data_IF_753260085323
#
_entry.id   IF_753260085323
#
_cell.length_a   1.000
_cell.length_b   1.000
_cell.length_c   1.000
_cell.angle_alpha   90.00
_cell.angle_beta   90.00
_cell.angle_gamma   90.00
#
_symmetry.space_group_name_H-M   'P 1'
#
loop_
_entity.id
_entity.type
_entity.pdbx_description
1 polymer ?
#
# COMPACT_ATOMS: atom_id res chain seq x y z
N UNK A 1 -5.81 -6.89 -20.65
CA UNK A 1 -6.94 -6.04 -20.61
C UNK A 1 -6.83 -4.97 -19.20
N UNK A 2 -7.08 -3.12 -19.51
CA UNK A 2 -6.89 -2.65 -18.33
C UNK A 2 -7.50 -2.62 -17.45
N UNK A 3 -7.50 -3.08 -15.77
CA UNK A 3 -8.31 -3.17 -15.06
C UNK A 3 -9.25 -1.43 -14.89
N UNK A 4 -10.67 -1.43 -14.89
CA UNK A 4 -11.18 -0.27 -14.20
C UNK A 4 -11.52 -0.16 -12.91
N UNK A 5 -10.86 -0.94 -12.46
CA UNK A 5 -11.40 -1.29 -10.51
C UNK A 5 -10.25 -0.79 -9.65
N UNK A 6 -11.03 0.17 -8.93
CA UNK A 6 -9.88 0.51 -7.92
C UNK A 6 -9.81 -0.48 -7.00
N UNK A 7 -8.51 -0.78 -6.89
CA UNK A 7 -8.03 -1.84 -5.35
C UNK A 7 -7.63 -1.14 -4.11
N UNK A 8 -8.08 -1.16 -3.16
CA UNK A 8 -7.59 -0.99 -1.98
C UNK A 8 -6.98 -1.90 -1.05
N UNK A 9 -5.45 -1.78 -1.34
CA UNK A 9 -5.23 -2.62 0.06
C UNK A 9 -4.69 -2.44 0.98
N UNK A 10 -4.92 -3.04 2.39
CA UNK A 10 -4.77 -2.66 3.81
C UNK A 10 -4.97 -3.75 4.59
N UNK A 11 -5.19 -3.11 5.67
CA UNK A 11 -5.65 -4.30 7.25
C UNK A 11 -6.69 -3.29 7.87
N UNK A 12 -8.00 -4.26 7.97
CA UNK A 12 -9.22 -3.95 8.80
C UNK A 12 -9.13 -3.03 10.00
N UNK A 13 -7.66 -3.21 10.97
CA UNK A 13 -7.61 -2.65 11.76
C UNK A 13 -6.73 -0.83 11.92
N UNK A 14 -6.82 -1.06 10.83
CA UNK A 14 -6.37 0.23 10.55
C UNK A 14 -6.72 1.90 10.19
N UNK A 15 -6.85 2.58 11.20
CA UNK A 15 -7.85 3.96 10.90
C UNK A 15 -7.58 4.73 9.70
N UNK A 16 -6.36 4.82 9.21
CA UNK A 16 -5.77 5.20 8.37
C UNK A 16 -6.76 4.78 7.04
N UNK A 17 -6.56 3.02 6.90
CA UNK A 17 -7.59 2.80 5.47
C UNK A 17 -8.95 2.80 6.16
N UNK A 18 -9.13 3.03 6.99
CA UNK A 18 -11.08 3.03 7.53
C UNK A 18 -11.26 4.45 6.70
N UNK A 19 -10.49 5.28 7.15
CA UNK A 19 -10.68 6.85 6.45
C UNK A 19 -10.69 7.12 5.04
N UNK A 20 -9.45 6.05 4.34
CA UNK A 20 -9.56 5.98 2.99
C UNK A 20 -10.38 5.66 2.21
N UNK A 21 -10.88 4.36 3.08
CA UNK A 21 -12.14 3.64 2.07
C UNK A 21 -13.42 4.95 2.64
N UNK A 22 -13.72 5.63 3.35
CA UNK A 22 -14.83 6.35 3.77
C UNK A 22 -14.92 7.30 2.05
N UNK A 23 -13.41 7.57 2.32
CA UNK A 23 -13.05 9.11 1.20
C UNK A 23 -13.53 8.10 -0.20
N UNK A 24 -13.04 7.14 -0.80
CA UNK A 24 -13.27 6.66 -2.01
C UNK A 24 -15.14 7.13 -1.87
N UNK A 25 -15.67 6.57 -1.07
CA UNK A 25 -17.38 5.94 -1.32
C UNK A 25 -17.75 7.53 -1.13
N UNK A 26 -17.11 8.81 -0.43
CA UNK A 26 -17.72 9.56 -0.44
C UNK A 26 -17.25 10.53 -1.92
N UNK A 27 -16.72 10.15 -2.46
CA UNK A 27 -16.32 11.06 -4.17
C UNK A 27 -17.10 9.68 -5.10
N UNK A 28 -18.01 8.82 -4.60
CA UNK A 28 -18.40 7.76 -5.70
C UNK A 28 -17.77 7.23 -6.28
N UNK A 29 -16.71 6.89 -5.93
CA UNK A 29 -15.63 5.92 -6.40
C UNK A 29 -15.44 4.08 -6.01
N UNK A 30 -16.02 3.71 -6.87
CA UNK A 30 -16.66 2.36 -6.37
C UNK A 30 -14.83 1.15 -6.46
N UNK A 31 -14.65 0.88 -5.51
CA UNK A 31 -13.37 -0.15 -5.22
C UNK A 31 -13.51 -1.26 -4.58
N UNK A 32 -12.48 -2.13 -4.74
CA UNK A 32 -12.84 -3.64 -3.76
C UNK A 32 -11.45 -3.44 -3.30
N UNK A 33 -11.63 -3.87 -1.98
CA UNK A 33 -11.10 -3.99 -0.69
C UNK A 33 -10.45 -5.26 -0.43
N UNK A 34 -9.02 -5.00 -0.27
CA UNK A 34 -7.99 -6.16 -0.37
C UNK A 34 -7.25 -6.40 1.12
N UNK A 35 -7.76 -7.11 1.87
CA UNK A 35 -7.02 -6.78 3.20
C UNK A 35 -6.24 -8.01 3.40
N UNK A 36 -4.86 -7.50 3.34
CA UNK A 36 -3.67 -8.94 2.98
C UNK A 36 -3.37 -9.57 4.41
N UNK A 37 -4.03 -9.09 5.69
CA UNK A 37 -4.02 -10.03 6.52
C UNK A 37 -4.63 -11.41 6.44
N UNK A 38 -5.71 -11.00 5.79
CA UNK A 38 -6.78 -11.99 5.77
C UNK A 38 -6.84 -12.73 4.52
N UNK A 39 -6.20 -11.77 3.22
CA UNK A 39 -6.50 -12.73 1.91
C UNK A 39 -4.99 -12.74 1.41
N UNK A 40 -3.71 -11.98 2.11
CA UNK A 40 -2.58 -12.41 1.61
C UNK A 40 -1.67 -11.38 1.08
N UNK A 41 -0.79 -11.62 1.21
CA UNK A 41 0.39 -10.37 0.27
C UNK A 41 0.99 -11.52 -0.17
N UNK A 42 1.88 -11.17 -1.44
CA UNK A 42 2.45 -11.82 -2.60
C UNK A 42 3.72 -10.92 -2.64
N UNK A 43 4.25 -12.02 -3.35
CA UNK A 43 5.79 -11.49 -4.18
C UNK A 43 5.06 -10.70 -5.14
N UNK A 44 4.07 -11.55 -6.17
CA UNK A 44 4.01 -10.62 -7.31
C UNK A 44 2.91 -9.06 -6.80
N UNK A 45 2.45 -8.72 -5.70
CA UNK A 45 1.75 -7.60 -5.29
C UNK A 45 2.75 -6.69 -5.55
N UNK A 46 3.81 -7.10 -3.82
CA UNK A 46 5.18 -6.31 -4.09
C UNK A 46 5.88 -5.92 -5.34
N UNK A 47 5.67 -6.60 -5.88
CA UNK A 47 6.91 -6.44 -7.31
C UNK A 47 5.97 -5.44 -8.03
N UNK A 48 5.01 -5.85 -8.33
CA UNK A 48 4.25 -4.25 -8.98
C UNK A 48 4.51 -3.21 -8.48
N UNK A 49 4.18 -3.19 -6.99
CA UNK A 49 4.28 -1.90 -6.08
C UNK A 49 5.63 -1.35 -5.79
N UNK A 50 6.33 -2.19 -6.15
CA UNK A 50 7.89 -1.64 -6.13
C UNK A 50 8.46 -0.98 -7.65
N UNK A 51 8.03 -1.60 -8.76
CA UNK A 51 7.98 -1.22 -9.98
C UNK A 51 7.00 0.09 -10.43
N UNK A 52 5.95 0.05 -9.74
CA UNK A 52 5.86 1.84 -9.55
C UNK A 52 5.64 2.83 -9.24
N UNK A 53 6.29 2.52 -7.49
CA UNK A 53 6.54 3.42 -6.65
C UNK A 53 8.11 3.09 -6.14
N UNK A 54 8.60 2.39 -6.48
CA UNK A 54 10.14 2.18 -5.53
C UNK A 54 9.60 1.90 -4.20
N UNK A 55 10.22 1.28 -3.35
CA UNK A 55 10.72 0.67 -1.97
C UNK A 55 10.53 1.61 -1.20
N UNK A 56 11.19 3.05 -1.52
CA UNK A 56 10.52 3.74 -0.25
C UNK A 56 9.78 4.43 0.50
N UNK A 57 8.62 4.54 -0.81
CA UNK A 57 7.53 4.97 -0.23
C UNK A 57 6.66 4.14 0.37
N UNK A 58 6.88 2.58 0.05
CA UNK A 58 6.07 1.09 0.56
C UNK A 58 6.92 0.79 1.69
N UNK A 59 7.68 1.21 2.70
CA UNK A 59 8.05 1.04 4.02
C UNK A 59 7.94 2.13 5.03
N UNK A 60 6.55 1.73 5.97
CA UNK A 60 6.53 2.44 7.25
C UNK A 60 7.87 2.65 7.97
N UNK A 61 8.51 3.67 7.78
CA UNK A 61 9.55 4.33 8.91
C UNK A 61 9.47 4.96 9.96
N UNK A 62 7.78 4.79 10.59
CA UNK A 62 7.81 5.43 11.71
C UNK A 62 6.95 4.44 12.24
N UNK A 63 6.43 3.55 12.36
CA UNK A 63 5.63 2.81 12.87
C UNK A 63 6.78 1.93 14.14
N UNK A 64 6.11 1.28 15.03
CA UNK A 64 6.16 0.56 16.00
C UNK A 64 7.10 -0.89 15.31
N UNK A 65 6.78 -1.83 14.55
CA UNK A 65 7.53 -2.57 13.75
C UNK A 65 9.06 -2.16 13.18
N UNK A 66 8.81 -1.00 12.25
CA UNK A 66 9.91 -0.66 12.19
C UNK A 66 11.26 -0.36 13.36
N UNK A 67 10.74 0.38 14.84
CA UNK A 67 11.66 0.98 15.25
C UNK A 67 12.39 -0.52 16.57
N UNK A 68 11.64 -1.42 16.03
CA UNK A 68 11.48 -3.51 16.63
C UNK A 68 12.78 -3.67 15.67
N UNK A 69 13.36 -2.93 14.35
CA UNK A 69 14.19 -4.15 13.70
C UNK A 69 15.51 -3.34 14.00
N UNK A 70 16.36 -4.35 13.98
CA UNK A 70 17.87 -3.97 14.30
C UNK A 70 18.59 -3.42 12.67
N UNK A 71 19.93 -3.05 12.94
CA UNK A 71 20.03 -2.08 12.03
C UNK A 71 20.22 -2.62 10.77
N UNK A 72 20.64 -4.01 10.89
CA UNK A 72 20.91 -4.81 9.08
C UNK A 72 19.59 -5.31 8.55
N UNK A 73 18.44 -5.16 9.50
CA UNK A 73 17.30 -5.02 8.99
C UNK A 73 16.63 -3.87 8.41
N UNK A 74 16.77 -2.83 8.75
CA UNK A 74 16.40 -1.72 8.58
C UNK A 74 17.40 -1.43 7.14
N UNK A 75 18.57 -1.39 7.15
CA UNK A 75 19.68 -1.87 5.74
C UNK A 75 18.98 -2.25 4.85
N UNK A 76 18.61 -3.35 4.69
CA UNK A 76 17.73 -4.16 3.82
C UNK A 76 16.58 -4.05 3.49
N UNK A 77 16.04 -2.59 3.82
CA UNK A 77 14.75 -2.05 3.31
C UNK A 77 15.00 -0.79 1.98
N UNK A 78 16.32 -0.92 2.12
CA UNK A 78 16.88 0.07 0.49
C UNK A 78 16.92 -0.63 -0.54
N UNK A 79 17.12 -1.96 -0.67
CA UNK A 79 17.24 -3.11 -1.65
C UNK A 79 16.00 -3.55 -2.46
N UNK A 80 15.80 -3.85 -3.44
CA UNK A 80 14.22 -4.07 -3.84
C UNK A 80 14.52 -5.34 -3.06
N UNK A 81 14.89 -6.52 -3.59
CA UNK A 81 14.40 -7.71 -3.35
C UNK A 81 14.88 -8.45 -1.67
N UNK A 82 15.82 -7.44 -1.37
CA UNK A 82 15.75 -7.11 0.21
C UNK A 82 14.13 -6.64 0.94
N UNK A 83 13.80 -5.78 0.62
CA UNK A 83 13.10 -5.48 0.83
C UNK A 83 11.63 -5.91 0.82
N UNK A 84 11.39 -6.14 -0.49
CA UNK A 84 10.26 -7.64 -0.41
C UNK A 84 10.68 -8.95 0.45
N UNK A 85 11.37 -9.00 0.50
CA UNK A 85 11.77 -10.11 1.63
C UNK A 85 11.08 -9.68 3.06
N UNK A 86 11.77 -8.56 3.42
CA UNK A 86 11.07 -8.24 4.81
C UNK A 86 9.92 -8.14 4.78
N UNK A 87 8.97 -7.06 3.87
CA UNK A 87 7.63 -6.87 4.05
C UNK A 87 6.90 -8.36 4.06
N UNK A 88 7.38 -9.50 3.43
CA UNK A 88 6.62 -10.36 3.12
C UNK A 88 6.90 -11.27 4.81
N UNK A 89 7.63 -11.02 5.45
CA UNK A 89 8.06 -11.02 6.51
C UNK A 89 7.44 -10.29 7.85
N UNK A 90 7.17 -9.27 7.55
CA UNK A 90 6.41 -8.29 8.44
C UNK A 90 5.35 -7.61 7.94
N UNK A 91 4.13 -8.03 7.02
CA UNK A 91 3.73 -7.36 6.45
C UNK A 91 3.34 -5.65 7.38
N UNK A 92 2.73 -5.75 8.61
CA UNK A 92 2.64 -4.21 9.30
C UNK A 92 3.65 -3.27 8.84
N UNK A 93 4.55 -3.31 8.02
CA UNK A 93 5.90 -2.60 7.54
C UNK A 93 5.55 -1.83 6.22
N UNK A 94 4.37 -2.47 5.63
CA UNK A 94 3.83 -2.19 4.49
C UNK A 94 3.22 -0.63 4.94
N UNK A 95 3.33 0.40 3.94
CA UNK A 95 2.46 1.56 4.43
C UNK A 95 1.13 1.63 3.63
N UNK A 96 -0.01 1.74 4.31
CA UNK A 96 -1.43 1.68 4.00
C UNK A 96 -2.30 3.20 3.89
N UNK A 97 -2.91 3.41 3.02
CA UNK A 97 -3.45 1.87 1.83
C UNK A 97 -2.16 1.86 0.73
N UNK A 98 -2.24 0.69 0.32
CA UNK A 98 -1.70 0.90 -1.17
C UNK A 98 -2.68 0.87 -1.96
N UNK A 99 -3.13 1.83 -3.15
CA UNK A 99 -4.20 1.35 -3.88
C UNK A 99 -3.57 1.61 -5.26
N UNK A 100 -3.98 0.31 -5.89
CA UNK A 100 -4.07 0.35 -7.66
C UNK A 100 -5.58 0.53 -8.15
N UNK A 101 -4.86 1.67 -9.14
CA UNK A 101 -5.90 2.53 -10.18
C UNK A 101 -5.86 1.81 -11.31
N UNK A 102 -7.22 1.87 -11.74
CA UNK A 102 -7.37 1.98 -13.54
C UNK A 102 -5.91 2.34 -13.86
N UNK A 103 -5.52 2.11 -15.04
CA UNK A 103 -4.45 2.15 -15.87
C UNK A 103 -3.11 2.18 -15.38
N UNK A 104 -2.97 1.06 -14.23
CA UNK A 104 -2.14 0.75 -13.80
C UNK A 104 -1.38 1.49 -12.99
N UNK A 105 -1.69 2.61 -12.36
CA UNK A 105 -1.08 3.94 -11.18
C UNK A 105 -1.47 3.17 -9.78
N UNK A 106 -0.32 3.46 -9.05
CA UNK A 106 -0.56 2.71 -8.15
C UNK A 106 0.15 4.37 -6.92
N UNK A 107 -0.91 4.03 -6.17
CA UNK A 107 -0.45 5.21 -4.62
C UNK A 107 -0.35 4.21 -3.27
N UNK A 108 0.60 4.88 -2.67
CA UNK A 108 0.79 4.53 -1.37
C UNK A 108 0.70 5.81 -0.63
N UNK A 109 -0.25 5.26 0.49
CA UNK A 109 -0.45 6.54 1.98
C UNK A 109 -1.77 7.36 1.37
N UNK A 110 -2.44 7.69 2.46
CA UNK A 110 -3.44 8.40 2.38
C UNK A 110 -3.35 9.87 1.69
N UNK A 111 -2.51 10.71 1.69
CA UNK A 111 -2.49 11.74 1.07
C UNK A 111 -2.60 11.41 -0.37
N UNK A 112 -1.47 10.64 -1.03
CA UNK A 112 -1.25 10.20 -2.21
C UNK A 112 -2.52 9.77 -2.54
N UNK A 113 -3.28 8.70 -2.32
CA UNK A 113 -4.43 8.56 -2.30
C UNK A 113 -5.45 9.52 -2.62
N UNK A 114 -5.77 10.67 -1.99
CA UNK A 114 -6.83 11.20 -1.88
C UNK A 114 -6.19 12.63 -3.11
N UNK A 115 -5.23 12.79 -3.50
CA UNK A 115 -4.61 13.55 -4.52
C UNK A 115 -5.21 12.72 -5.74
N UNK A 116 -5.38 11.51 -6.13
CA UNK A 116 -5.38 10.66 -7.33
C UNK A 116 -6.85 10.67 -6.92
N UNK A 117 -7.92 10.02 -6.12
CA UNK A 117 -9.08 10.63 -6.22
C UNK A 117 -10.26 11.16 -6.40
N UNK A 118 -9.74 12.42 -6.03
CA UNK A 118 -9.86 13.73 -6.38
C UNK A 118 -9.63 14.20 -7.68
N UNK A 119 -9.00 13.55 -8.18
CA UNK A 119 -8.46 13.88 -9.87
C UNK A 119 -9.54 12.97 -10.93
N UNK A 120 -9.93 11.83 -10.30
CA UNK A 120 -11.25 10.92 -10.53
C UNK A 120 -12.28 11.23 -10.51
N UNK A 121 -12.52 12.07 -9.27
CA UNK A 121 -13.70 11.83 -8.49
C UNK A 121 -14.32 13.21 -9.61
N UNK A 122 -13.60 14.20 -9.67
CA UNK A 122 -14.01 15.40 -10.15
C UNK A 122 -15.17 15.14 -11.23
#
# INVERSE_FOLDING_TARGET
>A
MTSTTVVLHGIASCDTVKRARARLDELGLAHRYHDFRRDGLSEAMLDRWIAAVGVHPLVNRKGTTWRRLDGAARASADEPAAARALLLAQPSLVKRPVVEWPGGEVSVGFDAMQAVAARLGA
#
